data_IF_808715592760
#
_entry.id   IF_808715592760
#
_cell.length_a   1.000
_cell.length_b   1.000
_cell.length_c   1.000
_cell.angle_alpha   90.00
_cell.angle_beta   90.00
_cell.angle_gamma   90.00
#
_symmetry.space_group_name_H-M   'P 1'
#
loop_
_entity.id
_entity.type
_entity.pdbx_description
1 polymer ?
#
# COMPACT_ATOMS: atom_id res chain seq x y z
N UNK A 1 13.02 10.91 10.86
CA UNK A 1 13.93 9.91 10.25
C UNK A 1 13.17 8.54 10.13
N UNK A 2 12.93 7.77 8.89
CA UNK A 2 12.22 6.93 8.55
C UNK A 2 13.55 5.57 8.35
N UNK A 3 13.63 4.42 8.92
CA UNK A 3 14.33 3.92 8.89
C UNK A 3 13.77 2.48 8.15
N UNK A 4 13.85 1.82 6.78
CA UNK A 4 12.57 1.14 5.96
C UNK A 4 11.57 1.84 4.98
N UNK A 5 12.08 1.77 3.58
CA UNK A 5 11.66 2.99 2.47
C UNK A 5 10.51 1.79 2.01
N UNK A 6 10.03 0.83 2.76
CA UNK A 6 8.76 -0.30 2.40
C UNK A 6 7.39 0.44 2.01
N UNK A 7 6.26 -0.42 2.04
CA UNK A 7 4.99 0.69 2.02
C UNK A 7 4.74 1.26 2.99
N UNK A 8 4.49 0.96 4.49
CA UNK A 8 4.39 2.01 5.30
C UNK A 8 5.37 3.14 5.73
N UNK A 9 6.79 2.32 5.79
CA UNK A 9 7.19 3.45 5.83
C UNK A 9 7.36 4.69 4.85
N UNK A 10 7.23 4.15 3.61
CA UNK A 10 6.47 5.33 2.63
C UNK A 10 5.29 6.20 2.54
N UNK A 11 4.21 5.15 3.01
CA UNK A 11 3.02 5.70 3.94
C UNK A 11 2.91 7.10 4.37
N UNK A 12 3.58 6.20 6.12
CA UNK A 12 4.03 7.42 7.01
C UNK A 12 4.82 8.77 6.46
N UNK A 13 5.84 8.23 5.87
CA UNK A 13 6.78 9.65 5.20
C UNK A 13 5.42 10.88 4.53
N UNK A 14 4.80 9.90 3.32
CA UNK A 14 3.85 11.03 2.51
C UNK A 14 2.86 11.32 3.80
N UNK A 15 2.40 10.69 5.19
CA UNK A 15 1.18 11.07 5.65
C UNK A 15 1.87 12.45 6.61
N UNK A 16 3.30 12.25 6.87
CA UNK A 16 3.64 13.18 7.83
C UNK A 16 4.15 14.46 6.73
N UNK A 17 4.51 14.35 5.56
CA UNK A 17 4.86 15.89 4.78
C UNK A 17 3.12 16.28 4.43
N UNK A 18 2.14 16.11 4.47
CA UNK A 18 0.79 16.09 4.46
C UNK A 18 0.61 17.33 5.69
N UNK A 19 0.87 16.67 6.89
CA UNK A 19 1.21 18.19 8.30
C UNK A 19 2.06 18.17 8.44
N UNK A 20 3.45 18.36 8.39
CA UNK A 20 4.43 19.00 8.60
C UNK A 20 4.64 20.57 7.64
N UNK A 21 5.24 21.43 8.26
CA UNK A 21 5.07 22.52 7.15
C UNK A 21 6.49 22.30 6.41
N UNK A 22 6.72 23.14 5.77
CA UNK A 22 7.76 23.02 4.04
C UNK A 22 9.07 22.67 4.59
N UNK A 23 9.58 23.81 5.71
CA UNK A 23 10.39 23.49 6.49
C UNK A 23 11.14 22.51 6.87
N UNK A 24 10.38 21.54 7.07
CA UNK A 24 10.56 20.26 7.26
C UNK A 24 11.45 18.78 6.67
N UNK A 25 12.74 18.87 6.88
CA UNK A 25 13.30 17.72 5.98
C UNK A 25 13.43 16.73 6.46
N UNK A 26 12.26 15.57 5.80
CA UNK A 26 12.45 13.88 6.39
C UNK A 26 13.20 13.38 5.32
N UNK A 27 14.33 12.55 5.90
CA UNK A 27 14.80 11.42 5.32
C UNK A 27 14.47 9.95 5.48
N UNK A 28 14.18 9.51 4.43
CA UNK A 28 14.05 7.58 4.38
C UNK A 28 14.86 6.77 4.17
N UNK A 29 15.46 5.78 4.91
CA UNK A 29 17.29 5.00 4.49
C UNK A 29 16.01 3.62 4.36
N UNK A 30 16.31 2.99 3.51
CA UNK A 30 16.51 1.45 3.02
C UNK A 30 17.49 1.24 2.40
N UNK A 31 17.85 -0.02 3.21
CA UNK A 31 19.01 -1.26 3.35
C UNK A 31 19.03 -1.82 1.40
N UNK A 32 18.03 -1.86 1.30
CA UNK A 32 17.89 -2.91 -0.40
C UNK A 32 17.81 -1.43 -1.07
N UNK A 33 18.86 -1.85 -2.73
CA UNK A 33 17.76 -0.85 -4.06
C UNK A 33 16.46 -1.26 -4.15
N UNK A 34 15.72 -0.16 -4.13
CA UNK A 34 14.22 -0.19 -5.34
C UNK A 34 14.75 -0.87 -6.04
N UNK A 35 13.78 -2.28 -5.94
CA UNK A 35 13.32 -2.95 -7.21
C UNK A 35 12.89 -2.54 -8.58
N UNK A 36 13.76 -2.06 -9.88
CA UNK A 36 13.88 -0.97 -11.05
C UNK A 36 12.37 -1.56 -11.78
N UNK A 37 12.55 -3.08 -11.20
CA UNK A 37 10.90 -3.44 -11.95
C UNK A 37 10.15 -4.14 -10.79
N UNK A 38 8.67 -4.19 -11.20
CA UNK A 38 8.10 -4.89 -10.17
C UNK A 38 8.41 -6.42 -10.13
N UNK A 39 9.30 -7.22 -9.36
CA UNK A 39 9.82 -8.22 -9.19
C UNK A 39 8.97 -9.02 -8.67
N UNK A 40 8.86 -10.06 -9.42
CA UNK A 40 8.40 -11.43 -8.94
C UNK A 40 8.77 -12.32 -7.94
N UNK A 41 10.48 -11.52 -8.00
CA UNK A 41 11.08 -12.58 -6.62
C UNK A 41 10.20 -12.60 -5.27
N UNK A 42 9.50 -11.24 -5.08
CA UNK A 42 8.38 -11.06 -3.91
C UNK A 42 7.43 -11.08 -3.89
N UNK A 43 6.72 -11.07 -5.07
CA UNK A 43 5.49 -10.70 -5.56
C UNK A 43 4.45 -11.67 -5.83
N UNK A 44 3.76 -11.77 -4.22
CA UNK A 44 2.16 -12.05 -4.57
C UNK A 44 1.26 -10.85 -4.87
N UNK A 45 0.24 -10.53 -5.64
CA UNK A 45 -1.05 -9.33 -5.74
C UNK A 45 -1.04 -8.50 -4.51
N UNK A 46 -0.86 -7.76 -4.21
CA UNK A 46 -1.53 -7.22 -2.94
C UNK A 46 -2.74 -6.30 -3.01
N UNK A 47 -3.27 -6.99 -2.14
CA UNK A 47 -4.64 -6.43 -1.84
C UNK A 47 -4.96 -5.44 -0.79
N UNK A 48 -5.52 -4.14 -1.38
CA UNK A 48 -5.84 -3.22 -0.85
C UNK A 48 -7.39 -3.20 -0.17
N UNK A 49 -7.46 -2.89 1.19
CA UNK A 49 -9.18 -2.93 1.48
C UNK A 49 -9.36 -1.70 1.78
N UNK A 50 -10.95 -1.04 1.44
CA UNK A 50 -11.56 0.09 1.58
C UNK A 50 -10.82 1.02 2.45
N UNK A 51 -10.43 0.66 4.04
CA UNK A 51 -9.82 1.53 4.83
C UNK A 51 -8.50 1.76 3.93
N UNK A 52 -7.94 0.94 3.68
CA UNK A 52 -6.60 1.23 2.90
C UNK A 52 -6.27 2.41 2.14
N UNK A 53 -7.82 2.27 0.95
CA UNK A 53 -7.87 3.20 -0.39
C UNK A 53 -8.18 4.41 0.15
N UNK A 54 -9.37 4.54 1.22
CA UNK A 54 -9.30 5.68 1.82
C UNK A 54 -8.23 6.55 2.77
N UNK A 55 -7.37 5.72 3.23
CA UNK A 55 -5.94 6.35 3.41
C UNK A 55 -5.01 6.22 2.43
N UNK A 56 -5.18 6.20 1.58
CA UNK A 56 -3.90 6.00 0.46
C UNK A 56 -4.51 7.31 -0.24
N UNK A 57 -6.08 7.62 -0.57
CA UNK A 57 -6.12 8.75 -1.12
C UNK A 57 -6.07 10.02 -0.06
N UNK A 58 -6.35 10.19 0.89
CA UNK A 58 -6.11 11.20 1.98
C UNK A 58 -4.64 11.67 1.50
N UNK A 59 -3.10 10.75 1.44
CA UNK A 59 -1.95 10.70 1.30
C UNK A 59 -1.69 11.60 -0.02
N UNK A 60 -2.37 10.72 -1.45
CA UNK A 60 -2.22 10.90 -2.43
C UNK A 60 -3.31 10.74 -3.10
N UNK A 61 -4.39 11.81 -3.73
CA UNK A 61 -5.46 11.49 -4.57
C UNK A 61 -5.08 10.50 -6.14
N UNK A 62 -4.00 11.18 -6.24
CA UNK A 62 -3.37 10.48 -7.84
C UNK A 62 -2.82 9.16 -7.63
N UNK A 63 -2.50 8.74 -6.60
CA UNK A 63 -1.97 7.24 -6.76
C UNK A 63 -3.39 5.95 -6.44
N UNK A 64 -4.39 6.66 -5.44
CA UNK A 64 -5.77 5.87 -5.89
C UNK A 64 -6.29 6.06 -6.94
N UNK A 65 -6.36 7.09 -7.74
CA UNK A 65 -6.90 6.80 -9.38
C UNK A 65 -5.67 6.10 -10.37
N UNK A 66 -4.65 5.78 -10.43
CA UNK A 66 -3.51 5.28 -10.65
C UNK A 66 -4.17 3.61 -10.23
N UNK A 67 -4.16 3.47 -9.14
CA UNK A 67 -4.69 2.04 -9.18
C UNK A 67 -6.20 1.77 -9.28
N UNK A 68 -7.33 3.00 -9.49
CA UNK A 68 -8.09 2.80 -10.26
C UNK A 68 -8.19 2.17 -11.38
N UNK A 69 -7.16 3.00 -12.19
CA UNK A 69 -6.60 2.47 -13.72
C UNK A 69 -5.56 1.15 -14.10
N UNK A 70 -4.82 0.33 -13.16
CA UNK A 70 -4.36 -0.56 -13.38
C UNK A 70 -4.52 -1.57 -12.36
N UNK A 71 -5.15 -1.49 -11.51
CA UNK A 71 -5.64 -2.31 -11.01
C UNK A 71 -6.39 -3.40 -10.98
N UNK A 72 -6.30 -4.56 -10.36
CA UNK A 72 -7.57 -5.40 -10.27
C UNK A 72 -8.08 -5.24 -9.24
N UNK A 73 -9.54 -4.51 -10.03
CA UNK A 73 -10.80 -4.64 -9.09
C UNK A 73 -11.36 -6.16 -8.64
N UNK A 74 -11.46 -6.38 -7.08
CA UNK A 74 -11.68 -7.55 -6.36
C UNK A 74 -13.01 -7.09 -5.69
N UNK A 75 -14.42 -7.74 -5.42
CA UNK A 75 -15.48 -7.30 -4.96
C UNK A 75 -15.11 -8.01 -3.48
N UNK A 76 -14.64 -8.98 -3.54
CA UNK A 76 -14.19 -9.74 -2.22
C UNK A 76 -13.03 -10.62 -2.13
N UNK A 77 -12.51 -10.55 -1.33
CA UNK A 77 -11.28 -11.73 -0.48
C UNK A 77 -12.27 -12.86 0.16
N UNK A 78 -12.05 -14.27 -0.56
CA UNK A 78 -12.29 -15.06 0.36
C UNK A 78 -11.77 -16.04 1.06
N UNK A 79 -11.67 -16.23 2.30
CA UNK A 79 -11.03 -16.47 3.92
C UNK A 79 -11.29 -17.94 3.43
N UNK A 80 -10.44 -19.14 3.30
CA UNK A 80 -10.47 -20.41 3.80
C UNK A 80 -9.68 -20.63 5.02
N UNK A 81 -10.46 -21.60 5.49
CA UNK A 81 -9.30 -22.20 6.45
C UNK A 81 -8.50 -23.86 5.54
N UNK A 82 -7.38 -24.06 6.31
CA UNK A 82 -6.52 -25.33 5.85
C UNK A 82 -7.43 -26.49 5.19
N UNK A 83 -8.50 -26.88 5.50
CA UNK A 83 -8.84 -27.48 4.80
C UNK A 83 -9.91 -27.14 3.26
N UNK A 84 -9.83 -26.14 3.04
CA UNK A 84 -10.41 -25.36 1.77
C UNK A 84 -11.67 -24.82 1.93
N UNK A 85 -12.01 -24.40 3.14
CA UNK A 85 -13.78 -24.69 3.51
C UNK A 85 -13.77 -23.20 3.93
N UNK A 86 -14.33 -22.16 2.96
CA UNK A 86 -15.15 -20.62 3.44
C UNK A 86 -15.36 -20.34 4.69
N UNK A 87 -14.00 -19.57 5.46
CA UNK A 87 -15.00 -19.29 6.64
C UNK A 87 -15.29 -17.63 6.60
N UNK A 88 -15.31 -17.15 5.59
CA UNK A 88 -16.00 -16.12 4.98
C UNK A 88 -15.59 -15.38 4.05
N UNK A 89 -16.19 -13.96 3.62
CA UNK A 89 -16.04 -13.18 2.47
C UNK A 89 -15.68 -11.42 3.22
N UNK A 90 -14.56 -11.11 2.44
CA UNK A 90 -13.96 -10.14 3.27
C UNK A 90 -13.90 -8.65 1.88
N UNK A 91 -14.71 -7.68 1.72
CA UNK A 91 -15.27 -6.94 0.87
C UNK A 91 -16.84 -6.92 0.95
N UNK A 92 -16.99 -5.90 -0.30
CA UNK A 92 -18.60 -5.25 -0.23
C UNK A 92 -18.92 -5.55 -1.83
#
# INVERSE_FOLDING_TARGET
>A
LFVGGGIDGLAAYHTLQTYLPSNVSIKVYESYSTPDAATSILGGGLGIVPNGLRALRAISPASALYLKSYGNTCPYFVLRNRNGRTLGRLGS
#
